data_IF_314976729780
#
_entry.id   IF_314976729780
#
_cell.length_a   1.000
_cell.length_b   1.000
_cell.length_c   1.000
_cell.angle_alpha   90.00
_cell.angle_beta   90.00
_cell.angle_gamma   90.00
#
_symmetry.space_group_name_H-M   'P 1'
#
loop_
_entity.id
_entity.type
_entity.pdbx_description
1 polymer ?
#
# COMPACT_ATOMS: atom_id res chain seq x y z
N UNK A 1 -0.49 23.09 -4.22
CA UNK A 1 -1.25 22.68 -3.27
C UNK A 1 -1.17 20.89 -2.64
N UNK A 2 -0.50 20.85 -1.57
CA UNK A 2 0.16 19.42 -0.95
C UNK A 2 -1.00 18.44 -0.63
N UNK A 3 -1.88 17.50 -1.67
CA UNK A 3 -2.47 17.17 -1.59
C UNK A 3 -1.60 15.89 -0.09
N UNK A 4 -2.83 16.15 0.60
CA UNK A 4 -1.93 14.91 1.98
C UNK A 4 -2.41 13.58 1.57
N UNK A 5 -0.76 12.47 2.12
CA UNK A 5 -0.58 11.07 1.37
C UNK A 5 -2.16 10.14 2.19
N UNK A 6 -2.55 10.43 3.20
CA UNK A 6 -3.53 9.68 4.25
C UNK A 6 -4.93 10.13 3.76
N UNK A 7 -4.94 11.30 2.54
CA UNK A 7 -6.50 11.50 1.76
C UNK A 7 -5.74 10.91 0.74
N UNK A 8 -4.79 10.93 -0.16
CA UNK A 8 -4.86 10.11 -1.19
C UNK A 8 -5.50 8.84 -1.51
N UNK A 9 -6.60 8.87 -2.78
CA UNK A 9 -6.89 7.87 -2.54
C UNK A 9 -6.16 6.59 -2.53
N UNK A 10 -7.28 5.60 -2.22
CA UNK A 10 -6.37 3.84 -1.98
C UNK A 10 -5.60 4.35 -3.30
N UNK A 11 -6.24 4.01 -4.53
CA UNK A 11 -5.50 3.72 -5.60
C UNK A 11 -4.28 4.97 -6.40
N UNK A 12 -3.73 5.88 -5.62
CA UNK A 12 -3.01 7.14 -5.58
C UNK A 12 -2.76 8.23 -6.14
N UNK A 13 -2.01 8.81 -6.40
CA UNK A 13 -1.95 9.84 -6.86
C UNK A 13 -2.76 10.68 -8.10
N UNK A 14 -4.01 11.92 -8.18
CA UNK A 14 -4.59 11.90 -9.36
C UNK A 14 -3.72 12.62 -10.13
N UNK A 15 -2.27 12.32 -10.15
CA UNK A 15 -1.20 12.92 -10.86
C UNK A 15 -0.17 11.94 -10.75
N UNK A 16 0.22 11.11 -11.77
CA UNK A 16 1.23 10.08 -10.84
C UNK A 16 2.63 10.10 -11.69
N UNK A 17 3.07 10.16 -10.61
CA UNK A 17 4.60 10.14 -10.90
C UNK A 17 5.10 8.84 -11.35
N UNK A 18 5.43 8.36 -12.71
CA UNK A 18 6.09 7.31 -13.70
C UNK A 18 6.39 6.33 -12.28
N UNK A 19 6.05 5.11 -11.28
CA UNK A 19 6.51 4.40 -10.55
C UNK A 19 8.52 3.60 -11.16
N UNK A 20 8.88 3.62 -10.63
CA UNK A 20 10.43 2.81 -11.33
C UNK A 20 10.14 1.30 -11.93
N UNK A 21 11.03 1.51 -12.94
CA UNK A 21 10.64 0.02 -13.71
C UNK A 21 10.86 -1.50 -13.05
N UNK A 22 11.55 -1.56 -11.72
CA UNK A 22 12.13 -2.65 -10.67
C UNK A 22 10.29 -2.68 -10.01
N UNK A 23 9.75 -1.78 -9.45
CA UNK A 23 8.22 -1.38 -8.82
C UNK A 23 7.16 -1.74 -9.31
N UNK A 24 7.32 -1.74 -10.89
CA UNK A 24 6.26 -2.24 -11.75
C UNK A 24 6.33 -3.10 -12.05
N UNK A 25 7.58 -3.94 -12.35
CA UNK A 25 7.46 -5.48 -12.40
C UNK A 25 6.98 -5.64 -11.59
N UNK A 26 7.61 -5.76 -9.93
CA UNK A 26 7.13 -6.37 -8.80
C UNK A 26 5.88 -6.26 -8.95
N UNK A 27 4.57 -5.16 -8.80
CA UNK A 27 3.61 -5.38 -9.03
C UNK A 27 2.72 -6.05 -10.07
N UNK A 28 3.59 -6.65 -11.39
CA UNK A 28 2.93 -7.16 -12.31
C UNK A 28 3.27 -8.64 -11.71
N UNK A 29 4.42 -8.71 -11.07
CA UNK A 29 4.78 -10.22 -10.58
C UNK A 29 3.91 -10.65 -9.49
N UNK A 30 3.38 -9.91 -8.54
CA UNK A 30 2.31 -9.78 -7.63
C UNK A 30 0.82 -10.55 -7.84
N UNK A 31 0.04 -9.72 -8.66
CA UNK A 31 -1.04 -9.37 -9.54
C UNK A 31 -1.02 -11.20 -10.57
N UNK A 32 0.36 -11.53 -11.11
CA UNK A 32 0.69 -12.79 -11.75
C UNK A 32 0.26 -13.50 -10.84
N UNK A 33 0.60 -13.60 -9.44
CA UNK A 33 0.57 -14.36 -8.31
C UNK A 33 -0.83 -14.58 -7.93
N UNK A 34 -1.58 -13.32 -7.66
CA UNK A 34 -3.21 -13.23 -7.78
C UNK A 34 -3.54 -14.08 -8.95
N UNK A 35 -3.23 -14.25 -9.87
CA UNK A 35 -3.99 -14.80 -11.01
C UNK A 35 -3.42 -16.48 -11.21
N UNK A 36 -1.94 -17.12 -10.36
CA UNK A 36 -1.99 -18.17 -10.16
C UNK A 36 -3.07 -18.66 -9.12
N UNK A 37 -3.16 -17.92 -7.99
CA UNK A 37 -3.82 -18.50 -6.98
C UNK A 37 -5.56 -18.83 -7.13
N UNK A 38 -5.95 -17.39 -8.04
CA UNK A 38 -6.68 -17.72 -8.46
C UNK A 38 -7.38 -18.62 -9.28
N UNK A 39 -6.72 -19.00 -10.33
CA UNK A 39 -6.86 -19.89 -11.40
C UNK A 39 -6.74 -21.24 -10.56
N UNK A 40 -5.74 -21.61 -9.74
CA UNK A 40 -5.48 -22.95 -8.71
C UNK A 40 -7.13 -23.25 -7.84
N UNK A 41 -7.21 -22.50 -7.32
CA UNK A 41 -8.58 -22.01 -6.98
C UNK A 41 -9.76 -22.65 -7.00
N UNK A 42 -9.99 -22.16 -8.79
CA UNK A 42 -10.98 -22.17 -9.63
C UNK A 42 -10.93 -23.80 -10.00
N UNK A 43 -9.82 -24.42 -9.96
CA UNK A 43 -9.87 -25.74 -10.45
C UNK A 43 -10.31 -26.67 -9.56
N UNK A 44 -9.73 -26.48 -8.09
CA UNK A 44 -9.61 -27.08 -6.86
C UNK A 44 -11.23 -26.93 -6.80
N UNK A 45 -12.05 -26.13 -6.75
CA UNK A 45 -13.65 -25.85 -6.49
C UNK A 45 -14.22 -26.34 -7.92
N UNK A 46 -13.71 -26.77 -9.19
CA UNK A 46 -14.61 -27.64 -9.97
C UNK A 46 -14.21 -28.86 -9.73
N UNK A 47 -13.41 -29.36 -9.44
CA UNK A 47 -12.82 -30.74 -9.06
C UNK A 47 -12.82 -31.30 -7.66
N UNK A 48 -13.92 -30.88 -6.70
CA UNK A 48 -13.79 -30.80 -5.01
C UNK A 48 -14.84 -30.31 -4.58
N UNK A 49 -15.54 -30.72 -3.85
CA UNK A 49 -16.77 -29.99 -2.66
C UNK A 49 -15.89 -29.39 -1.86
N UNK A 50 -14.73 -28.75 -1.76
CA UNK A 50 -13.80 -28.19 -1.13
C UNK A 50 -14.33 -26.69 -1.09
N UNK A 51 -14.86 -25.69 0.19
CA UNK A 51 -15.28 -24.76 0.30
C UNK A 51 -13.89 -23.62 0.16
N UNK A 52 -14.22 -22.73 -0.87
CA UNK A 52 -12.72 -22.06 -1.26
C UNK A 52 -12.83 -20.60 -0.99
N UNK A 53 -14.35 -20.23 -0.15
CA UNK A 53 -15.18 -18.78 -0.13
C UNK A 53 -14.13 -18.40 0.93
N UNK A 54 -13.09 -18.81 1.72
CA UNK A 54 -12.35 -18.10 2.57
C UNK A 54 -10.74 -17.50 1.67
N UNK A 55 -10.88 -18.20 0.65
CA UNK A 55 -9.73 -17.35 -0.24
C UNK A 55 -9.67 -16.38 -0.94
N UNK A 56 -11.28 -15.74 -0.87
CA UNK A 56 -11.47 -15.08 -1.88
C UNK A 56 -11.38 -13.48 -0.95
N UNK A 57 -10.67 -13.02 0.37
CA UNK A 57 -10.72 -12.11 1.03
C UNK A 57 -9.09 -11.78 0.81
N UNK A 58 -7.91 -12.77 1.00
CA UNK A 58 -6.82 -12.78 0.69
C UNK A 58 -6.12 -12.34 -0.58
N UNK A 59 -7.15 -12.84 -1.66
CA UNK A 59 -6.79 -12.62 -2.90
C UNK A 59 -7.35 -11.11 -3.96
N UNK A 60 -8.41 -10.44 -3.18
CA UNK A 60 -8.58 -8.94 -3.01
C UNK A 60 -7.93 -8.33 -2.48
N UNK A 61 -7.26 -8.49 -1.24
CA UNK A 61 -6.35 -7.82 -0.80
C UNK A 61 -4.96 -7.84 -1.09
N UNK A 62 -4.35 -8.86 -1.70
CA UNK A 62 -3.01 -9.14 -2.47
C UNK A 62 -3.25 -8.31 -3.52
N UNK A 63 -4.35 -8.20 -4.87
CA UNK A 63 -5.01 -7.10 -5.37
C UNK A 63 -4.71 -5.96 -5.34
N UNK A 64 -5.13 -5.60 -4.29
CA UNK A 64 -5.05 -4.50 -3.46
C UNK A 64 -3.84 -3.55 -3.16
N UNK A 65 -2.92 -4.24 -2.40
CA UNK A 65 -1.72 -4.43 -2.14
C UNK A 65 -0.81 -4.64 -3.46
N UNK A 66 -0.87 -4.94 -4.53
CA UNK A 66 0.18 -4.98 -5.67
C UNK A 66 -0.31 -3.44 -6.73
N UNK A 67 -1.75 -3.00 -6.52
CA UNK A 67 -1.76 -1.73 -6.98
C UNK A 67 -1.28 -0.39 -5.84
N UNK A 68 -1.43 -0.40 -4.56
CA UNK A 68 -0.87 0.28 -3.88
C UNK A 68 0.56 0.31 -3.91
N UNK A 69 1.26 -0.26 -4.21
CA UNK A 69 2.97 -0.51 -4.77
C UNK A 69 3.35 0.32 -5.80
N UNK A 70 2.35 1.00 -6.53
CA UNK A 70 2.74 1.87 -7.44
C UNK A 70 2.79 2.81 -7.11
N UNK A 71 1.88 3.02 -6.28
CA UNK A 71 1.73 4.26 -5.58
C UNK A 71 3.17 4.92 -4.23
N UNK A 72 3.92 4.18 -4.73
CA UNK A 72 5.05 4.34 -3.63
C UNK A 72 5.31 4.52 -2.05
N UNK A 73 4.08 3.63 -1.73
CA UNK A 73 3.55 3.39 -0.16
C UNK A 73 4.33 2.45 0.42
N UNK A 74 5.16 2.29 1.22
CA UNK A 74 6.22 2.19 2.37
C UNK A 74 5.67 0.50 2.76
N UNK A 75 4.40 1.11 3.82
CA UNK A 75 3.52 -0.43 4.14
C UNK A 75 2.67 -0.96 3.09
N UNK A 76 2.87 -0.79 1.72
CA UNK A 76 2.50 -1.54 1.02
C UNK A 76 3.02 -2.74 0.70
N UNK A 77 4.75 -2.54 0.78
CA UNK A 77 5.71 -3.50 0.61
C UNK A 77 5.41 -4.86 1.71
N UNK A 78 5.06 -4.47 2.50
CA UNK A 78 5.33 -5.33 3.76
C UNK A 78 3.45 -6.38 4.01
N UNK A 79 3.16 -5.50 3.58
CA UNK A 79 1.34 -5.89 3.71
C UNK A 79 1.01 -6.96 2.44
N UNK A 80 1.71 -6.68 0.74
CA UNK A 80 2.15 -7.49 0.36
C UNK A 80 2.70 -9.23 0.19
N UNK A 81 3.67 -8.89 0.48
CA UNK A 81 4.42 -10.18 1.55
C UNK A 81 3.58 -10.97 2.15
N UNK A 82 2.91 -10.12 3.20
CA UNK A 82 2.37 -10.92 4.45
C UNK A 82 1.19 -11.81 3.91
N UNK A 83 0.40 -10.80 3.10
CA UNK A 83 -0.77 -11.33 2.16
C UNK A 83 -0.56 -12.85 1.13
N UNK A 84 0.68 -12.20 0.56
CA UNK A 84 1.31 -13.10 -0.74
C UNK A 84 1.80 -14.67 0.22
N UNK A 85 2.35 -14.76 1.42
CA UNK A 85 2.63 -15.68 2.55
C UNK A 85 1.38 -16.26 3.15
N UNK A 86 0.42 -15.92 3.22
CA UNK A 86 -0.80 -16.02 3.65
C UNK A 86 -1.38 -17.12 2.74
N UNK A 87 -1.65 -16.67 1.31
CA UNK A 87 -2.06 -17.29 0.29
C UNK A 87 -1.18 -18.42 -0.04
N UNK A 88 0.02 -18.64 -0.19
CA UNK A 88 0.83 -19.59 -0.50
C UNK A 88 0.92 -20.79 0.89
N UNK A 89 0.61 -20.29 1.96
CA UNK A 89 0.01 -21.23 3.23
C UNK A 89 -1.42 -21.66 3.15
N UNK A 90 -2.45 -21.14 2.48
CA UNK A 90 -3.66 -21.66 1.79
C UNK A 90 -3.40 -22.70 0.76
N UNK A 91 -2.79 -22.03 0.10
CA UNK A 91 -2.36 -23.39 -1.00
C UNK A 91 -1.94 -24.19 -0.73
N UNK A 92 -0.65 -24.30 0.17
CA UNK A 92 -0.25 -25.27 0.52
C UNK A 92 -1.29 -26.30 0.90
N UNK A 93 -2.22 -26.03 1.75
CA UNK A 93 -3.16 -26.93 2.35
C UNK A 93 -4.20 -27.67 1.64
N UNK A 94 -3.93 -27.06 0.34
CA UNK A 94 -4.77 -27.60 -0.99
C UNK A 94 -3.84 -28.20 -1.76
N UNK A 95 -2.89 -28.21 -1.93
CA UNK A 95 -1.75 -28.49 -3.33
C UNK A 95 -2.02 -29.96 -3.55
N UNK A 96 -2.54 -30.35 -3.92
CA UNK A 96 -2.76 -32.05 -4.30
C UNK A 96 -2.45 -31.83 -5.80
N UNK A 97 -1.21 -33.02 -6.08
CA UNK A 97 -0.83 -33.74 -7.32
C UNK A 97 0.20 -32.72 -7.96
N UNK A 98 0.57 -32.70 -9.17
CA UNK A 98 1.41 -32.33 -10.19
C UNK A 98 1.09 -30.97 -10.34
N UNK A 99 -0.46 -30.96 -10.37
CA UNK A 99 -1.00 -29.60 -10.79
C UNK A 99 -0.85 -28.60 -9.90
N UNK A 100 -0.89 -29.05 -8.37
CA UNK A 100 -1.01 -27.89 -6.96
C UNK A 100 0.36 -27.56 -6.81
N UNK A 101 1.58 -28.72 -7.13
CA UNK A 101 2.73 -28.38 -6.64
C UNK A 101 3.21 -27.21 -7.60
N UNK A 102 2.97 -27.44 -8.75
CA UNK A 102 3.47 -26.78 -9.89
C UNK A 102 3.25 -25.12 -9.80
N UNK A 103 1.90 -24.92 -9.01
CA UNK A 103 1.42 -24.19 -9.09
C UNK A 103 1.57 -23.25 -7.76
N UNK A 104 2.24 -24.01 -6.95
CA UNK A 104 2.58 -23.53 -5.76
C UNK A 104 3.85 -23.29 -5.76
N UNK A 105 4.92 -23.91 -6.58
CA UNK A 105 6.16 -23.38 -6.98
C UNK A 105 6.25 -22.38 -7.52
N UNK A 106 5.36 -22.02 -8.95
CA UNK A 106 5.45 -20.75 -9.68
C UNK A 106 5.03 -19.98 -8.64
N UNK A 107 3.86 -20.06 -7.96
CA UNK A 107 3.24 -18.56 -6.74
C UNK A 107 4.81 -18.30 -5.89
N UNK A 108 5.20 -19.29 -5.33
CA UNK A 108 6.94 -18.97 -4.41
C UNK A 108 7.53 -17.89 -5.33
N UNK A 109 8.09 -18.80 -6.72
CA UNK A 109 8.99 -18.19 -7.29
C UNK A 109 8.66 -16.43 -7.56
N UNK A 110 7.06 -16.04 -7.92
CA UNK A 110 6.61 -15.23 -8.49
C UNK A 110 6.89 -13.84 -7.26
N UNK A 111 6.48 -14.51 -6.03
CA UNK A 111 6.52 -13.83 -4.69
C UNK A 111 7.94 -13.09 -4.27
N UNK A 112 9.21 -14.06 -4.70
CA UNK A 112 10.40 -14.05 -4.11
C UNK A 112 11.03 -12.68 -5.34
N UNK A 113 10.77 -13.10 -6.40
CA UNK A 113 11.34 -12.32 -7.28
C UNK A 113 10.00 -10.87 -6.97
N UNK A 114 9.40 -10.96 -6.96
CA UNK A 114 8.81 -9.40 -6.56
C UNK A 114 9.18 -8.52 -5.34
N UNK A 115 9.62 -9.87 -4.12
CA UNK A 115 9.99 -9.10 -3.18
C UNK A 115 11.29 -8.96 -3.52
N UNK A 116 12.22 -9.33 -4.23
CA UNK A 116 13.66 -9.27 -4.57
C UNK A 116 14.08 -7.58 -5.40
N UNK A 117 13.09 -7.54 -6.14
CA UNK A 117 12.89 -6.68 -6.96
C UNK A 117 12.52 -4.82 -5.92
N UNK A 118 10.90 -5.46 -5.27
CA UNK A 118 10.83 -4.49 -4.43
C UNK A 118 11.98 -4.10 -3.02
N UNK A 119 12.94 -4.59 -2.52
CA UNK A 119 14.30 -4.45 -1.51
C UNK A 119 15.11 -4.56 -2.35
N UNK A 120 15.25 -4.19 -3.26
CA UNK A 120 16.48 -3.77 -4.20
C UNK A 120 17.09 -2.45 -4.22
N UNK A 121 18.40 -2.15 -3.58
CA UNK A 121 18.75 -0.76 -3.39
C UNK A 121 18.13 0.33 -4.42
N UNK A 122 19.01 0.36 -5.24
CA UNK A 122 18.20 1.25 -6.30
C UNK A 122 16.43 1.76 -6.39
N UNK A 123 15.84 1.23 -5.72
CA UNK A 123 14.23 1.57 -5.51
C UNK A 123 14.13 1.74 -4.21
N UNK A 124 15.15 1.86 -3.32
CA UNK A 124 14.71 1.64 -1.50
C UNK A 124 14.22 3.73 -1.34
N UNK A 125 14.63 4.61 -1.99
CA UNK A 125 14.48 6.04 -2.20
C UNK A 125 13.04 6.27 -2.65
N UNK A 126 12.72 5.70 -3.65
CA UNK A 126 11.00 5.59 -4.15
C UNK A 126 10.15 5.37 -2.79
N UNK A 127 10.41 4.99 -1.79
CA UNK A 127 9.34 4.52 -1.06
C UNK A 127 9.81 4.99 0.09
N UNK A 128 11.05 5.43 0.52
CA UNK A 128 11.16 6.74 1.65
C UNK A 128 10.99 7.71 1.26
N UNK A 129 11.59 8.15 0.57
CA UNK A 129 11.04 9.89 -0.24
C UNK A 129 9.21 10.37 0.18
N UNK A 130 7.92 9.04 -0.14
CA UNK A 130 6.65 9.05 0.19
C UNK A 130 6.21 8.98 1.52
N UNK A 131 7.21 8.57 2.26
CA UNK A 131 6.93 8.84 4.13
C UNK A 131 7.53 9.97 4.71
N UNK A 132 8.10 10.04 4.32
CA UNK A 132 9.44 11.74 4.62
C UNK A 132 8.51 12.93 4.32
N UNK A 133 8.16 12.87 3.11
CA UNK A 133 7.18 14.01 3.06
C UNK A 133 5.61 14.10 3.71
N UNK A 134 5.76 12.49 4.91
CA UNK A 134 4.27 12.65 5.48
C UNK A 134 4.67 12.97 6.97
N UNK A 135 6.13 13.05 7.40
CA UNK A 135 6.48 14.00 8.72
C UNK A 135 6.58 14.64 8.81
N UNK A 136 7.37 15.46 7.79
CA UNK A 136 7.70 16.99 8.07
C UNK A 136 6.58 18.09 8.08
N UNK A 137 5.48 17.50 7.90
CA UNK A 137 4.25 18.62 7.87
C UNK A 137 3.78 18.48 9.10
N UNK A 138 4.05 17.98 10.15
CA UNK A 138 3.51 17.65 11.73
C UNK A 138 4.34 18.20 12.55
N UNK A 139 5.95 18.90 12.09
CA UNK A 139 6.72 20.16 12.88
C UNK A 139 5.79 21.25 12.84
N UNK A 140 5.05 22.05 12.25
CA UNK A 140 5.25 23.19 12.17
C UNK A 140 3.39 23.90 13.04
N UNK A 141 2.42 23.16 13.80
CA UNK A 141 1.62 23.45 14.88
C UNK A 141 2.42 23.81 16.02
N UNK A 142 3.03 24.32 16.20
CA UNK A 142 3.49 25.49 17.47
C UNK A 142 4.12 26.66 17.74
N UNK A 143 3.76 28.22 17.36
CA UNK A 143 4.14 29.05 17.74
C UNK A 143 2.37 30.04 18.42
N UNK A 144 2.07 29.93 19.81
CA UNK A 144 0.85 30.38 19.96
C UNK A 144 1.54 32.19 19.70
N UNK A 145 0.83 32.61 18.66
CA UNK A 145 0.55 34.19 18.74
C UNK A 145 -0.31 34.81 19.27
N UNK A 146 0.48 35.67 21.02
CA UNK A 146 1.00 36.82 21.79
C UNK A 146 -0.78 37.44 21.72
N UNK A 147 -1.43 37.05 22.53
CA UNK A 147 -2.72 37.84 22.87
C UNK A 147 -2.35 38.97 23.73
N UNK A 148 -2.79 40.06 23.24
CA UNK A 148 -2.92 41.21 23.59
C UNK A 148 -4.21 41.50 24.58
N UNK A 149 -4.68 41.33 26.04
CA UNK A 149 -5.56 41.45 26.56
C UNK A 149 -5.46 42.81 27.23
N UNK A 150 -6.76 43.17 27.53
CA UNK A 150 -6.88 44.19 28.88
C UNK A 150 -7.23 45.59 28.53
N UNK A 151 -7.99 46.17 28.12
CA UNK A 151 -8.79 46.97 29.40
C UNK A 151 -8.59 48.62 29.83
N UNK A 152 -9.48 49.42 29.42
CA UNK A 152 -9.91 50.31 30.08
C UNK A 152 -9.30 52.01 29.78
N UNK A 153 -10.01 52.42 29.85
CA UNK A 153 -10.47 54.08 30.32
C UNK A 153 -11.18 54.99 29.75
N UNK A 154 -12.43 55.24 30.18
CA UNK A 154 -13.24 56.49 30.07
C UNK A 154 -12.90 57.77 30.13
N UNK A 155 -12.98 58.21 28.91
CA UNK A 155 -12.88 59.97 29.10
C UNK A 155 -12.07 60.83 29.22
N UNK A 156 -12.34 62.28 28.10
CA UNK A 156 -12.10 63.60 28.97
C UNK A 156 -12.50 64.68 27.07
N UNK A 157 -13.19 65.66 27.35
CA UNK A 157 -13.42 66.54 26.52
C UNK A 157 -12.71 67.22 26.17
N UNK A 158 -11.88 67.89 24.73
CA UNK A 158 -12.11 69.01 24.38
C UNK A 158 -11.67 69.62 23.10
N UNK A 159 -12.38 70.54 22.19
CA UNK A 159 -12.67 71.03 21.71
C UNK A 159 -11.38 71.39 20.11
N UNK A 160 -12.23 71.91 18.64
CA UNK A 160 -11.58 72.97 18.31
C UNK A 160 -12.93 74.10 18.06
N UNK A 161 -12.81 75.46 17.76
CA UNK A 161 -13.31 76.56 17.13
C UNK A 161 -14.28 76.46 16.55
#
# INVERSE_FOLDING_TARGET
MAIDPAHLPIFGDPEPTDAPAPVRAASVLLLLNVGVTAAHLAVVSARSDHDVSLSVVPICLAMGFALALRGGRDWARVASLLVAGLALLLMLGIAEGVLGTAALVLSTLLVVAAAHLMYRSDVRDYFVVADNETDSDLDSEDMPGEVPSADAARGSRTPPR
#
